data_IF_606553067782
#
_entry.id   IF_606553067782
#
_cell.length_a   1.000
_cell.length_b   1.000
_cell.length_c   1.000
_cell.angle_alpha   90.00
_cell.angle_beta   90.00
_cell.angle_gamma   90.00
#
_symmetry.space_group_name_H-M   'P 1'
#
loop_
_entity.id
_entity.type
_entity.pdbx_description
1 polymer ?
#
# COMPACT_ATOMS: atom_id res chain seq x y z
N UNK A 1 -5.21 1.51 -17.71
CA UNK A 1 -4.82 2.12 -16.25
C UNK A 1 -3.69 0.95 -15.41
N UNK A 2 -2.62 1.36 -14.98
CA UNK A 2 -1.63 0.44 -14.52
C UNK A 2 -1.90 -0.14 -13.14
N UNK A 3 -2.33 -0.96 -13.05
CA UNK A 3 -3.30 -1.91 -11.61
C UNK A 3 -1.67 -2.08 -11.01
N UNK A 4 -1.58 -1.48 -9.61
CA UNK A 4 -0.72 -1.84 -8.36
C UNK A 4 -1.08 -3.09 -8.16
N UNK A 5 -0.19 -3.97 -7.73
CA UNK A 5 0.01 -5.06 -6.74
C UNK A 5 -0.16 -4.66 -5.56
N UNK A 6 -1.12 -5.34 -4.76
CA UNK A 6 -1.36 -5.42 -3.15
C UNK A 6 -1.67 -6.14 -2.74
N UNK A 7 -0.71 -6.49 -1.38
CA UNK A 7 -1.32 -7.78 -0.34
C UNK A 7 -2.36 -7.18 0.86
N UNK A 8 -3.55 -7.82 0.56
CA UNK A 8 -4.25 -7.51 1.25
C UNK A 8 -4.19 -8.22 2.93
N UNK A 9 -4.11 -7.47 3.98
CA UNK A 9 -4.44 -7.98 5.47
C UNK A 9 -5.72 -7.30 5.81
N UNK A 10 -5.71 -7.88 7.05
CA UNK A 10 -6.57 -7.46 7.59
C UNK A 10 -6.69 -6.18 8.25
N UNK A 11 -6.33 -5.21 8.58
CA UNK A 11 -6.50 -3.78 9.20
C UNK A 11 -5.25 -3.03 7.45
N UNK A 12 -6.06 -3.18 6.10
CA UNK A 12 -5.56 -2.70 5.10
C UNK A 12 -4.53 -3.37 4.05
N UNK A 13 -4.44 -2.56 2.60
CA UNK A 13 -3.56 -3.00 2.00
C UNK A 13 -2.55 -2.54 1.70
N UNK A 14 -1.60 -3.33 1.40
CA UNK A 14 -0.22 -3.11 1.19
C UNK A 14 0.37 -2.80 -0.39
N UNK A 15 0.93 -2.13 -0.78
CA UNK A 15 1.07 -2.06 -1.39
C UNK A 15 2.65 -2.75 -2.33
N UNK A 16 2.74 -3.81 -3.31
CA UNK A 16 3.82 -4.21 -3.17
C UNK A 16 4.48 -3.51 -4.66
N UNK A 17 4.05 -3.51 -5.63
CA UNK A 17 4.47 -2.51 -6.57
C UNK A 17 3.18 -2.06 -7.60
N UNK A 18 3.61 -1.14 -8.43
CA UNK A 18 3.22 -0.01 -9.18
C UNK A 18 2.38 -0.70 -10.22
N UNK A 19 3.10 -1.93 -10.58
CA UNK A 19 2.50 -2.70 -11.89
C UNK A 19 2.91 -3.92 -11.59
N UNK A 20 2.02 -4.86 -12.09
CA UNK A 20 3.30 -6.77 -12.03
C UNK A 20 4.17 -6.54 -13.05
N UNK A 21 4.13 -5.68 -14.15
CA UNK A 21 5.88 -5.94 -14.48
C UNK A 21 7.28 -5.93 -13.11
N UNK A 22 6.70 -4.64 -12.67
CA UNK A 22 7.63 -4.46 -11.27
C UNK A 22 8.01 -5.52 -10.45
N UNK A 23 6.58 -5.83 -10.26
CA UNK A 23 6.35 -7.48 -9.31
C UNK A 23 6.92 -8.31 -9.83
N UNK A 24 6.81 -8.72 -10.77
CA UNK A 24 7.45 -9.84 -11.42
C UNK A 24 9.14 -9.89 -11.75
N UNK A 25 9.88 -9.16 -12.33
CA UNK A 25 10.89 -8.31 -11.97
C UNK A 25 11.60 -8.39 -11.06
N UNK A 26 11.39 -7.82 -10.18
CA UNK A 26 11.56 -7.85 -8.77
C UNK A 26 11.32 -9.43 -7.73
N UNK A 27 11.01 -10.22 -7.75
CA UNK A 27 10.85 -11.52 -7.53
C UNK A 27 11.41 -12.33 -8.46
N UNK A 28 11.85 -12.09 -9.85
CA UNK A 28 12.92 -12.96 -10.41
C UNK A 28 14.47 -12.85 -10.02
N UNK A 29 14.91 -11.11 -9.47
CA UNK A 29 15.72 -11.06 -9.32
C UNK A 29 15.98 -10.86 -7.59
N UNK A 30 15.44 -11.29 -6.55
CA UNK A 30 15.46 -11.68 -5.43
C UNK A 30 15.26 -13.23 -5.14
N UNK A 31 15.01 -14.12 -6.04
CA UNK A 31 15.17 -15.41 -6.43
C UNK A 31 16.36 -15.98 -6.92
N UNK A 32 17.11 -14.71 -8.30
CA UNK A 32 18.65 -15.04 -8.64
C UNK A 32 19.50 -14.77 -7.64
N UNK A 33 19.36 -13.47 -6.59
CA UNK A 33 20.20 -13.41 -5.88
C UNK A 33 20.19 -14.36 -4.50
N UNK A 34 19.24 -15.09 -4.17
CA UNK A 34 19.15 -16.31 -3.58
C UNK A 34 19.62 -17.37 -3.52
N UNK A 35 19.71 -17.64 -4.90
CA UNK A 35 20.59 -18.70 -5.59
C UNK A 35 22.02 -18.84 -5.44
N UNK A 36 22.76 -17.63 -5.06
CA UNK A 36 24.14 -17.69 -4.86
C UNK A 36 24.12 -18.23 -3.56
N UNK A 37 23.16 -18.23 -2.35
CA UNK A 37 23.55 -18.50 -0.86
C UNK A 37 24.12 -19.83 -0.88
N UNK A 38 23.72 -20.39 -1.89
CA UNK A 38 23.67 -22.02 -1.30
C UNK A 38 22.55 -22.90 -0.87
N UNK A 39 21.08 -22.10 -0.91
CA UNK A 39 20.17 -22.80 0.10
C UNK A 39 19.40 -23.47 -0.72
N UNK A 40 19.36 -24.88 -0.45
CA UNK A 40 18.33 -26.07 -1.51
C UNK A 40 16.63 -25.57 -1.48
N UNK A 41 16.16 -24.80 -0.40
CA UNK A 41 15.11 -24.42 -0.54
C UNK A 41 14.87 -23.57 -1.31
N UNK A 42 15.60 -22.71 -2.06
CA UNK A 42 15.50 -21.42 -2.80
C UNK A 42 15.67 -21.87 -4.22
N UNK A 43 16.60 -23.00 -4.39
CA UNK A 43 16.82 -24.12 -5.73
C UNK A 43 15.95 -23.96 -6.39
N UNK A 44 14.65 -25.18 -5.46
CA UNK A 44 13.71 -25.64 -6.07
C UNK A 44 12.23 -24.68 -6.55
N UNK A 45 12.09 -23.81 -5.79
CA UNK A 45 11.59 -22.88 -6.10
C UNK A 45 11.67 -21.75 -6.89
N UNK A 46 12.71 -21.15 -7.32
CA UNK A 46 13.60 -20.52 -8.56
C UNK A 46 13.75 -21.56 -9.91
N UNK A 47 13.48 -22.67 -10.27
CA UNK A 47 12.90 -23.33 -11.33
C UNK A 47 11.58 -23.34 -11.79
N UNK A 48 10.89 -23.32 -10.51
CA UNK A 48 9.36 -23.47 -10.61
C UNK A 48 8.88 -21.95 -11.01
N UNK A 49 9.51 -20.86 -10.33
CA UNK A 49 9.31 -19.41 -10.85
C UNK A 49 9.81 -19.23 -12.12
N UNK A 50 10.80 -19.84 -12.34
CA UNK A 50 11.36 -19.64 -14.40
C UNK A 50 10.35 -20.61 -14.72
N UNK A 51 10.56 -21.59 -14.45
CA UNK A 51 9.03 -22.63 -15.24
C UNK A 51 7.93 -21.82 -15.39
N UNK A 52 7.30 -20.68 -13.95
CA UNK A 52 5.50 -20.14 -14.40
C UNK A 52 5.79 -19.08 -15.20
N UNK A 53 6.78 -18.32 -14.90
CA UNK A 53 7.29 -17.30 -16.20
C UNK A 53 7.30 -17.69 -17.62
N UNK A 54 7.60 -18.59 -17.88
CA UNK A 54 7.93 -18.97 -19.13
C UNK A 54 8.88 -18.29 -20.08
N UNK A 55 8.52 -18.26 -21.49
CA UNK A 55 8.82 -17.44 -22.84
C UNK A 55 8.75 -15.60 -22.24
N UNK A 56 7.79 -15.59 -20.98
CA UNK A 56 8.25 -14.19 -20.98
C UNK A 56 8.96 -13.88 -19.96
N UNK A 57 9.22 -14.27 -19.00
CA UNK A 57 10.63 -14.37 -17.88
C UNK A 57 11.57 -13.87 -18.80
N UNK A 58 12.76 -14.52 -20.06
CA UNK A 58 13.74 -13.32 -20.41
C UNK A 58 13.56 -12.36 -20.90
N UNK A 59 12.73 -11.71 -21.00
CA UNK A 59 12.24 -10.50 -21.81
C UNK A 59 12.06 -9.52 -20.33
N UNK A 60 11.77 -9.62 -18.83
CA UNK A 60 11.57 -9.04 -18.18
C UNK A 60 12.85 -9.13 -17.36
N UNK A 61 13.16 -9.80 -16.99
CA UNK A 61 14.71 -10.03 -16.00
C UNK A 61 15.74 -11.41 -16.94
N UNK A 62 16.60 -11.11 -17.39
CA UNK A 62 17.75 -12.07 -17.52
C UNK A 62 18.64 -13.12 -16.13
N UNK A 63 18.74 -14.13 -16.02
CA UNK A 63 19.12 -14.94 -15.38
C UNK A 63 20.79 -14.03 -15.27
N UNK A 64 21.37 -13.91 -13.96
CA UNK A 64 22.62 -13.24 -13.81
C UNK A 64 23.25 -11.43 -14.00
N UNK A 65 21.98 -11.33 -14.69
CA UNK A 65 22.07 -9.51 -14.96
C UNK A 65 21.98 -8.98 -13.51
N UNK A 66 21.79 -9.22 -12.18
CA UNK A 66 22.02 -8.73 -10.80
C UNK A 66 23.61 -8.68 -10.74
N UNK A 67 24.12 -9.76 -11.14
CA UNK A 67 25.39 -9.98 -10.84
C UNK A 67 26.38 -9.60 -11.94
N UNK A 68 26.16 -9.62 -13.29
CA UNK A 68 26.36 -8.53 -13.95
C UNK A 68 26.49 -7.09 -14.12
N UNK A 69 25.77 -6.63 -13.20
CA UNK A 69 25.50 -4.89 -13.44
C UNK A 69 26.40 -4.68 -12.57
N UNK A 70 26.85 -5.00 -11.41
CA UNK A 70 27.86 -4.76 -10.58
C UNK A 70 27.37 -3.95 -9.23
N UNK A 71 26.73 -3.93 -9.13
CA UNK A 71 25.61 -3.21 -7.96
C UNK A 71 25.76 -3.28 -7.16
N UNK A 72 26.00 -2.37 -5.85
CA UNK A 72 26.77 -2.74 -4.36
C UNK A 72 25.87 -3.32 -3.71
N UNK A 73 24.69 -3.40 -4.07
CA UNK A 73 23.40 -4.05 -2.99
C UNK A 73 22.39 -4.67 -4.06
N UNK A 74 21.51 -5.74 -3.60
CA UNK A 74 20.28 -6.08 -4.24
C UNK A 74 19.04 -4.59 -4.11
N UNK A 75 19.01 -3.87 -3.28
CA UNK A 75 18.13 -2.67 -3.36
C UNK A 75 18.60 -1.75 -4.46
N UNK A 76 19.67 -1.54 -3.70
CA UNK A 76 20.23 -0.29 -4.93
C UNK A 76 19.98 -0.83 -6.49
N UNK A 77 19.86 -2.21 -6.75
CA UNK A 77 19.61 -2.84 -8.08
C UNK A 77 18.13 -2.36 -8.18
N UNK A 78 17.48 -3.07 -7.25
CA UNK A 78 15.75 -2.89 -7.87
C UNK A 78 15.71 -1.06 -8.12
N UNK A 79 16.09 -0.38 -6.99
CA UNK A 79 15.52 1.36 -7.16
C UNK A 79 16.16 1.71 -8.58
N UNK A 80 17.41 0.93 -9.15
CA UNK A 80 17.98 1.17 -10.42
C UNK A 80 17.53 0.83 -11.68
N UNK A 81 17.00 -0.16 -11.38
CA UNK A 81 16.82 -1.06 -12.99
C UNK A 81 15.36 -1.85 -12.64
N UNK A 82 14.81 -1.40 -12.06
CA UNK A 82 12.87 -2.63 -11.55
C UNK A 82 12.43 -1.40 -11.67
N UNK A 83 12.11 -0.49 -10.37
CA UNK A 83 11.39 0.81 -9.75
C UNK A 83 11.54 1.10 -8.47
N UNK A 84 10.79 1.45 -8.26
CA UNK A 84 10.50 2.04 -6.58
C UNK A 84 9.29 0.88 -5.68
N UNK A 85 9.59 1.30 -4.70
CA UNK A 85 9.06 -0.22 -3.87
C UNK A 85 9.00 0.53 -2.50
N UNK A 86 7.59 0.61 -2.07
CA UNK A 86 7.20 0.50 -0.71
C UNK A 86 8.42 0.97 0.24
N UNK A 87 8.59 -1.17 0.70
CA UNK A 87 9.47 -1.75 1.75
C UNK A 87 11.10 -1.13 1.28
N UNK A 88 10.97 -0.91 0.14
CA UNK A 88 12.64 -0.71 -0.05
C UNK A 88 13.07 0.56 0.20
N UNK A 89 12.23 1.57 0.11
CA UNK A 89 12.55 3.10 0.48
C UNK A 89 12.46 2.77 2.27
N UNK A 90 11.25 2.29 2.62
CA UNK A 90 11.14 2.29 4.42
C UNK A 90 12.49 1.74 5.12
N UNK A 91 12.79 0.07 4.13
CA UNK A 91 13.91 -0.34 5.02
C UNK A 91 15.54 0.65 4.61
N UNK A 92 15.54 1.05 3.62
CA UNK A 92 16.76 2.29 3.35
C UNK A 92 16.53 3.55 4.88
N UNK A 93 15.43 4.33 4.61
CA UNK A 93 15.32 4.89 5.37
C UNK A 93 15.27 4.53 7.08
N UNK A 94 15.02 3.07 7.09
CA UNK A 94 15.56 2.75 8.83
C UNK A 94 16.87 2.61 8.82
N UNK A 95 17.68 2.03 7.75
CA UNK A 95 19.00 1.52 8.22
C UNK A 95 19.64 3.06 7.94
N UNK A 96 19.86 3.90 7.12
CA UNK A 96 20.22 5.63 7.58
C UNK A 96 20.29 5.74 9.19
N UNK A 97 18.48 5.73 9.99
CA UNK A 97 18.66 5.87 11.10
C UNK A 97 19.65 5.18 12.27
N UNK A 98 19.56 3.35 11.93
CA UNK A 98 20.54 2.64 12.70
C UNK A 98 21.71 2.82 12.74
N UNK A 99 22.26 3.73 11.69
CA UNK A 99 23.42 4.34 11.55
C UNK A 99 23.91 5.46 12.30
N UNK A 100 22.83 6.06 12.45
CA UNK A 100 22.63 7.68 13.50
C UNK A 100 22.71 8.33 12.43
N UNK A 101 22.16 8.36 11.09
CA UNK A 101 22.02 9.35 9.78
C UNK A 101 20.71 9.56 9.73
N UNK A 102 20.31 10.91 10.40
CA UNK A 102 19.09 11.01 10.44
C UNK A 102 19.03 11.83 9.37
N UNK A 103 20.05 12.46 8.83
CA UNK A 103 19.63 13.86 7.18
C UNK A 103 19.46 12.85 6.76
N UNK A 104 19.70 11.75 6.12
CA UNK A 104 19.62 10.83 4.70
C UNK A 104 18.39 10.13 5.36
N UNK A 105 17.98 9.36 6.87
CA UNK A 105 16.65 9.02 6.62
C UNK A 105 15.39 10.03 6.75
N UNK A 106 15.47 11.69 6.57
CA UNK A 106 14.59 12.49 7.12
C UNK A 106 14.79 12.21 5.25
N UNK A 107 15.55 12.34 4.35
CA UNK A 107 15.38 13.13 2.93
C UNK A 107 14.83 11.98 2.24
N UNK A 108 15.06 10.18 2.87
CA UNK A 108 14.73 9.18 2.10
C UNK A 108 13.06 9.05 2.34
N UNK A 109 12.59 9.21 3.91
CA UNK A 109 11.06 9.74 4.53
C UNK A 109 10.62 10.47 3.80
N UNK A 110 10.62 11.83 3.35
CA UNK A 110 10.04 12.81 3.10
C UNK A 110 10.25 12.25 1.22
N UNK A 111 11.40 11.57 0.52
CA UNK A 111 11.37 11.59 -0.75
C UNK A 111 10.30 10.21 -1.14
N UNK A 112 9.80 9.58 0.03
CA UNK A 112 8.52 8.57 -0.31
C UNK A 112 7.78 9.27 -0.32
N UNK A 113 7.34 10.13 0.42
CA UNK A 113 5.63 11.35 0.77
C UNK A 113 5.30 11.68 -0.25
N UNK A 114 6.33 12.01 -1.50
CA UNK A 114 6.19 12.78 -2.56
C UNK A 114 5.44 12.00 -3.78
N UNK A 115 4.54 12.35 -4.70
CA UNK A 115 4.40 11.22 -5.92
C UNK A 115 4.61 10.19 -6.08
N UNK A 116 5.14 9.29 -5.09
CA UNK A 116 5.79 8.16 -5.35
C UNK A 116 4.66 6.83 -5.57
N UNK A 117 4.09 7.01 -4.92
CA UNK A 117 2.57 6.27 -4.35
C UNK A 117 1.28 7.15 -4.27
N UNK A 118 0.62 7.38 -5.59
CA UNK A 118 -0.50 8.43 -5.15
C UNK A 118 -1.70 7.60 -4.79
N UNK A 119 -2.09 8.42 -4.09
CA UNK A 119 -3.78 7.56 -3.14
C UNK A 119 -3.43 6.95 -2.13
N UNK A 120 -2.27 6.36 -1.53
CA UNK A 120 -1.98 5.59 -0.56
C UNK A 120 -1.12 6.46 0.90
N UNK A 121 -1.72 6.44 2.22
CA UNK A 121 -1.87 7.20 2.89
C UNK A 121 0.00 6.10 3.97
N UNK A 122 0.55 4.90 3.43
CA UNK A 122 1.33 4.59 3.78
C UNK A 122 3.03 5.23 4.10
N UNK A 123 3.07 6.07 2.72
CA UNK A 123 4.49 7.14 3.02
C UNK A 123 4.05 7.77 3.80
N UNK A 124 3.03 8.94 4.35
CA UNK A 124 3.09 9.75 5.35
C UNK A 124 3.13 9.26 6.70
N UNK A 125 2.48 7.69 7.08
CA UNK A 125 2.51 7.18 8.62
C UNK A 125 4.14 6.83 8.34
N UNK A 126 4.75 6.51 7.91
CA UNK A 126 6.18 6.14 7.31
C UNK A 126 6.55 7.04 7.87
N UNK A 127 6.68 8.52 7.41
CA UNK A 127 7.00 9.49 7.68
C UNK A 127 6.77 10.39 9.31
N UNK A 128 5.77 10.05 9.38
CA UNK A 128 5.94 10.58 10.61
C UNK A 128 6.60 9.50 11.57
N UNK A 129 6.64 8.25 11.42
CA UNK A 129 7.47 7.17 11.97
C UNK A 129 9.12 7.73 12.55
N UNK A 130 9.71 8.10 11.72
CA UNK A 130 10.45 8.71 11.04
C UNK A 130 10.92 9.64 11.82
N UNK A 131 9.80 10.45 11.48
CA UNK A 131 10.14 12.04 12.38
C UNK A 131 10.19 11.88 14.03
N UNK A 132 8.93 11.02 14.65
CA UNK A 132 9.05 10.81 15.98
C UNK A 132 10.21 10.25 16.26
N UNK A 133 10.90 9.70 15.66
CA UNK A 133 11.97 8.78 16.17
C UNK A 133 13.27 9.72 16.54
N UNK A 134 13.16 10.70 15.68
CA UNK A 134 14.18 11.68 15.70
C UNK A 134 13.86 12.59 16.49
N UNK A 135 12.71 13.08 17.59
CA UNK A 135 12.14 14.37 18.47
C UNK A 135 11.74 15.07 17.80
N UNK A 136 11.26 15.18 16.48
CA UNK A 136 10.37 16.03 15.74
C UNK A 136 8.92 15.89 15.60
N UNK A 137 8.53 15.91 16.82
CA UNK A 137 7.00 15.30 17.01
C UNK A 137 5.86 16.20 16.79
N UNK A 138 6.02 17.46 16.20
CA UNK A 138 4.92 18.27 15.89
C UNK A 138 5.02 18.29 14.12
N UNK A 139 6.26 17.69 13.28
CA UNK A 139 6.09 17.38 11.83
C UNK A 139 5.59 15.98 12.04
N UNK A 140 6.33 15.00 13.03
CA UNK A 140 5.64 13.87 13.07
C UNK A 140 3.79 13.79 12.97
N UNK A 141 3.27 14.29 13.75
CA UNK A 141 2.00 15.28 13.82
C UNK A 141 1.10 15.56 12.64
N UNK A 142 2.10 15.94 12.11
CA UNK A 142 1.49 16.85 10.93
C UNK A 142 1.29 15.65 9.22
N UNK A 143 2.66 15.13 9.68
CA UNK A 143 2.44 14.18 8.93
C UNK A 143 1.22 13.08 9.01
N UNK A 144 1.02 12.83 10.19
CA UNK A 144 0.04 11.66 10.17
C UNK A 144 -1.22 12.05 10.14
N UNK A 145 -1.50 13.37 9.89
CA UNK A 145 -3.06 14.02 9.95
C UNK A 145 -2.61 14.08 8.71
N UNK A 146 -1.81 13.96 7.33
CA UNK A 146 -2.03 13.88 6.35
C UNK A 146 -2.12 12.49 5.65
N UNK A 147 -1.81 11.38 6.37
CA UNK A 147 -2.08 10.00 6.16
C UNK A 147 -3.53 9.42 6.32
N UNK A 148 -4.07 10.15 7.12
CA UNK A 148 -5.70 9.73 7.53
C UNK A 148 -6.62 10.92 6.92
N UNK A 149 -5.81 11.54 5.81
CA UNK A 149 -6.49 12.09 5.09
C UNK A 149 -6.95 11.23 3.70
N UNK A 150 -6.08 10.15 3.23
CA UNK A 150 -5.86 9.05 2.39
C UNK A 150 -7.11 8.46 3.18
N UNK A 151 -7.60 7.24 2.22
CA UNK A 151 -8.47 5.99 2.85
C UNK A 151 -7.26 5.09 3.54
N UNK A 152 -8.31 4.54 4.87
CA UNK A 152 -7.30 4.22 5.49
C UNK A 152 -7.18 2.90 5.23
N UNK A 153 -7.58 2.51 4.51
CA UNK A 153 -7.29 0.67 3.97
C UNK A 153 -5.63 0.91 3.36
N UNK A 154 -4.84 2.19 3.23
CA UNK A 154 -3.95 2.26 2.71
C UNK A 154 -2.59 2.63 3.50
N UNK A 155 -3.39 2.71 4.50
CA UNK A 155 -2.19 3.24 5.30
C UNK A 155 -0.90 2.39 5.89
N UNK A 156 -1.39 1.28 5.49
CA UNK A 156 -0.14 0.22 5.69
C UNK A 156 0.19 -0.51 7.25
N UNK A 157 -1.09 0.04 8.11
CA UNK A 157 -0.59 0.17 9.76
C UNK A 157 -2.63 -0.18 10.03
N UNK A 158 -2.64 -0.11 11.62
CA UNK A 158 -3.72 -0.05 11.88
C UNK A 158 -4.20 1.47 11.62
N UNK A 159 -5.46 1.67 11.85
CA UNK A 159 -5.89 3.06 12.03
C UNK A 159 -5.24 3.79 13.43
N UNK A 160 -5.40 2.81 14.28
CA UNK A 160 -5.34 3.31 15.89
C UNK A 160 -3.96 3.95 15.78
N UNK A 161 -3.02 3.40 15.07
CA UNK A 161 -1.81 3.74 15.02
C UNK A 161 -1.64 5.12 14.43
N UNK A 162 -2.04 5.24 13.51
CA UNK A 162 -1.66 6.25 12.53
C UNK A 162 -2.40 7.21 13.69
N UNK A 163 -3.76 7.28 13.59
CA UNK A 163 -4.38 8.49 15.05
C UNK A 163 -3.84 8.23 16.23
N UNK A 164 -2.74 7.67 16.86
CA UNK A 164 -2.74 8.17 17.68
C UNK A 164 -0.89 8.60 17.34
N UNK A 165 0.01 8.62 16.50
CA UNK A 165 0.72 9.47 15.89
C UNK A 165 0.31 11.34 15.54
N UNK A 166 -1.11 10.80 15.18
CA UNK A 166 -1.80 12.00 14.65
C UNK A 166 -2.53 12.97 16.20
N UNK A 167 -2.54 12.74 16.97
CA UNK A 167 -2.72 12.86 18.27
C UNK A 167 -4.65 13.33 17.95
N UNK A 168 -5.36 12.46 17.23
CA UNK A 168 -6.31 11.94 17.75
C UNK A 168 -7.20 10.93 17.90
N UNK A 169 -8.62 11.28 18.40
CA UNK A 169 -9.02 10.42 19.43
C UNK A 169 -10.12 9.45 18.37
N UNK A 170 -11.14 8.37 18.47
CA UNK A 170 -11.85 7.89 17.96
C UNK A 170 -13.09 9.11 17.33
N UNK A 171 -13.08 10.06 17.46
CA UNK A 171 -14.10 10.56 16.72
C UNK A 171 -14.70 10.74 15.59
N UNK A 172 -13.25 10.44 14.81
CA UNK A 172 -13.16 10.02 13.21
C UNK A 172 -13.70 8.96 13.02
N UNK A 173 -13.62 7.64 13.54
CA UNK A 173 -14.28 6.28 13.27
C UNK A 173 -15.90 6.94 13.92
N UNK A 174 -16.29 7.50 14.50
CA UNK A 174 -17.48 7.52 14.43
C UNK A 174 -18.49 8.43 13.90
N UNK A 175 -17.49 9.16 13.07
CA UNK A 175 -18.07 10.40 11.84
C UNK A 175 -18.45 9.39 10.81
N UNK A 176 -17.46 8.45 10.49
CA UNK A 176 -17.78 7.75 9.11
C UNK A 176 -18.75 6.93 9.13
N UNK A 177 -19.10 6.31 10.49
CA UNK A 177 -20.04 4.95 11.25
C UNK A 177 -21.27 5.95 10.90
N UNK A 178 -21.30 7.71 11.09
CA UNK A 178 -22.29 8.18 10.71
C UNK A 178 -22.63 8.69 9.43
N UNK A 179 -21.69 8.76 8.63
CA UNK A 179 -21.81 8.81 6.92
C UNK A 179 -22.39 7.45 5.90
N UNK A 180 -22.14 6.15 6.97
CA UNK A 180 -22.24 4.63 6.65
C UNK A 180 -24.02 4.96 6.53
N UNK A 181 -25.01 5.68 7.93
CA UNK A 181 -26.16 5.42 8.34
C UNK A 181 -27.16 5.96 6.89
N UNK A 182 -28.02 5.24 7.02
CA UNK A 182 -29.30 6.03 6.05
C UNK A 182 -30.05 7.65 6.58
N UNK A 183 -29.49 8.32 7.72
CA UNK A 183 -29.64 9.41 7.90
C UNK A 183 -28.25 10.09 7.16
N UNK A 184 -27.14 9.95 7.32
CA UNK A 184 -25.93 10.11 6.66
C UNK A 184 -26.13 10.78 5.23
N UNK A 185 -26.56 9.55 4.93
CA UNK A 185 -26.67 9.45 3.14
C UNK A 185 -27.79 10.62 2.96
N UNK A 186 -28.77 10.54 3.38
CA UNK A 186 -30.00 11.54 3.71
C UNK A 186 -29.32 12.66 3.51
N UNK A 187 -28.50 13.15 4.61
CA UNK A 187 -28.03 14.70 4.84
C UNK A 187 -27.02 15.28 3.92
N UNK A 188 -26.29 14.33 3.00
CA UNK A 188 -25.38 14.23 1.53
C UNK A 188 -26.31 14.47 0.62
N UNK A 189 -27.30 13.56 0.73
CA UNK A 189 -28.24 13.90 -0.71
C UNK A 189 -28.89 15.32 -0.37
N UNK A 190 -29.47 15.73 0.67
CA UNK A 190 -29.88 17.32 0.96
C UNK A 190 -28.92 18.33 0.57
N UNK A 191 -27.80 18.13 0.89
CA UNK A 191 -26.36 18.90 0.31
C UNK A 191 -26.15 19.88 -1.10
N UNK A 192 -26.99 17.66 -2.21
CA UNK A 192 -27.00 18.53 -3.03
C UNK A 192 -25.97 17.25 -3.92
N UNK A 193 -25.17 16.39 -3.29
CA UNK A 193 -24.06 15.67 -3.92
C UNK A 193 -25.22 14.54 -4.66
N UNK A 194 -24.81 14.24 -5.88
CA UNK A 194 -25.41 12.78 -6.54
C UNK A 194 -25.58 11.69 -6.24
N UNK A 195 -26.87 11.30 -6.59
CA UNK A 195 -27.05 9.85 -5.74
C UNK A 195 -25.90 8.87 -5.88
N UNK A 196 -24.98 8.73 -6.92
CA UNK A 196 -24.10 7.93 -7.33
C UNK A 196 -22.86 8.01 -6.61
N UNK A 197 -22.69 9.23 -6.56
CA UNK A 197 -21.50 9.72 -5.64
C UNK A 197 -21.68 9.15 -4.02
N UNK A 198 -22.88 9.40 -3.76
CA UNK A 198 -23.55 8.92 -2.20
C UNK A 198 -23.00 7.63 -1.84
N UNK A 199 -23.64 6.92 -3.15
CA UNK A 199 -23.31 5.01 -3.09
C UNK A 199 -21.88 4.80 -3.03
N UNK A 200 -21.69 5.81 -3.75
CA UNK A 200 -19.65 5.31 -3.80
C UNK A 200 -18.47 6.02 -2.72
N UNK A 201 -19.56 6.95 -2.21
CA UNK A 201 -18.64 7.75 -0.91
C UNK A 201 -19.05 6.30 0.40
N UNK A 202 -20.20 5.89 0.37
CA UNK A 202 -20.70 4.72 1.21
C UNK A 202 -19.75 3.42 0.95
N UNK A 203 -19.00 2.75 0.17
CA UNK A 203 -18.47 2.08 -0.27
C UNK A 203 -16.58 2.06 0.01
N UNK A 204 -16.41 3.65 -0.29
CA UNK A 204 -14.96 3.75 0.51
C UNK A 204 -15.38 3.94 2.26
N UNK A 205 -16.03 4.41 2.49
CA UNK A 205 -16.44 4.22 3.90
C UNK A 205 -16.59 2.97 4.51
N UNK A 206 -17.17 2.38 3.73
CA UNK A 206 -17.01 0.33 4.34
C UNK A 206 -15.87 -0.14 4.47
N UNK A 207 -14.88 0.15 3.43
CA UNK A 207 -13.77 -0.15 3.27
C UNK A 207 -12.78 0.27 4.26
N UNK A 208 -13.20 1.89 4.78
CA UNK A 208 -12.54 2.12 5.96
C UNK A 208 -12.70 1.74 7.20
N UNK A 209 -13.89 1.61 7.48
CA UNK A 209 -14.73 0.75 8.70
C UNK A 209 -14.10 -0.77 8.83
N UNK A 210 -13.98 -1.82 7.79
CA UNK A 210 -13.62 -2.92 7.67
C UNK A 210 -12.36 -2.84 7.86
N UNK A 211 -11.22 -2.10 7.71
CA UNK A 211 -10.09 -1.66 8.11
C UNK A 211 -9.99 -1.74 9.39
N UNK A 212 -10.21 -1.01 9.99
CA UNK A 212 -10.45 -0.82 11.45
C UNK A 212 -11.08 -1.58 12.04
N UNK A 213 -11.95 -2.54 11.84
CA UNK A 213 -12.60 -3.63 12.61
C UNK A 213 -11.78 -5.20 12.22
N UNK A 214 -11.24 -5.27 11.06
CA UNK A 214 -10.40 -6.44 10.98
C UNK A 214 -10.79 -7.46 10.24
N UNK A 215 -12.04 -6.58 9.46
CA UNK A 215 -13.00 -8.07 8.32
C UNK A 215 -13.46 -7.15 6.94
N UNK A 216 -13.09 -8.03 6.49
CA UNK A 216 -13.47 -7.62 5.00
C UNK A 216 -14.76 -7.93 4.33
N UNK A 217 -14.63 -9.46 5.05
CA UNK A 217 -15.93 -10.56 4.59
C UNK A 217 -17.34 -9.95 4.49
N UNK A 218 -17.78 -9.26 5.79
CA UNK A 218 -18.75 -8.42 5.78
C UNK A 218 -19.08 -7.29 4.81
N UNK A 219 -18.66 -6.84 4.59
CA UNK A 219 -18.65 -5.43 3.98
C UNK A 219 -18.76 -5.72 2.41
N UNK A 220 -17.77 -7.31 1.84
CA UNK A 220 -18.06 -7.39 0.27
C UNK A 220 -19.24 -6.87 -0.38
N UNK A 221 -20.24 -7.44 0.10
CA UNK A 221 -21.69 -7.66 -0.38
C UNK A 221 -22.10 -6.79 -0.74
N UNK A 222 -22.02 -5.21 0.12
CA UNK A 222 -22.92 -4.35 0.30
C UNK A 222 -22.00 -3.52 -0.63
N UNK A 223 -20.87 -3.51 -0.67
CA UNK A 223 -19.69 -2.74 -1.61
C UNK A 223 -19.62 -2.94 -2.74
N UNK A 224 -19.99 -4.50 -2.98
CA UNK A 224 -20.56 -4.76 -5.14
C UNK A 224 -21.73 -3.99 -5.10
N UNK A 225 -22.99 -4.04 -4.25
CA UNK A 225 -23.82 -3.76 -4.48
C UNK A 225 -24.12 -2.02 -4.54
N UNK A 226 -22.82 -1.20 -3.77
CA UNK A 226 -23.00 0.37 -3.86
C UNK A 226 -22.38 0.40 -5.68
N UNK A 227 -21.24 -0.15 -5.94
CA UNK A 227 -21.21 0.13 -7.25
C UNK A 227 -22.03 -0.15 -8.42
N UNK A 228 -22.65 -1.30 -7.93
CA UNK A 228 -24.02 -1.53 -9.14
C UNK A 228 -25.14 -0.56 -9.23
N UNK A 229 -25.40 -0.21 -7.89
CA UNK A 229 -26.28 1.36 -7.55
C UNK A 229 -25.58 2.50 -8.53
N UNK A 230 -24.33 2.80 -8.12
CA UNK A 230 -23.31 3.65 -9.37
C UNK A 230 -23.39 3.30 -10.62
N UNK A 231 -23.82 2.13 -11.21
CA UNK A 231 -24.21 2.05 -12.61
C UNK A 231 -22.39 1.38 -13.04
N UNK A 232 -21.60 0.90 -12.33
CA UNK A 232 -20.76 0.84 -12.60
C UNK A 232 -20.29 -1.12 -12.42
N UNK A 233 -20.70 -1.63 -13.42
CA UNK A 233 -21.42 -3.22 -13.22
C UNK A 233 -20.40 -3.96 -13.10
N UNK A 234 -19.28 -3.54 -14.32
CA UNK A 234 -18.10 -4.67 -14.02
C UNK A 234 -17.79 -4.58 -12.41
N UNK A 235 -17.17 -3.36 -12.51
CA UNK A 235 -16.38 -3.31 -11.06
C UNK A 235 -17.09 -4.20 -9.62
N UNK A 236 -18.26 -4.21 -9.92
CA UNK A 236 -19.57 -5.05 -8.95
C UNK A 236 -19.52 -5.91 -9.49
N UNK A 237 -19.34 -6.60 -10.80
CA UNK A 237 -19.45 -8.04 -10.86
C UNK A 237 -17.71 -8.82 -10.52
N UNK A 238 -16.52 -8.00 -10.51
CA UNK A 238 -15.37 -8.40 -10.08
C UNK A 238 -15.28 -9.06 -8.11
N UNK A 239 -16.06 -7.33 -7.73
CA UNK A 239 -16.09 -7.68 -6.45
C UNK A 239 -16.99 -8.53 -5.28
N UNK A 240 -17.81 -9.15 -6.55
CA UNK A 240 -18.81 -10.16 -5.91
C UNK A 240 -18.38 -11.25 -6.43
N UNK A 241 -16.92 -11.73 -7.30
CA UNK A 241 -16.81 -12.96 -8.09
C UNK A 241 -16.03 -13.54 -6.53
N UNK A 242 -16.82 -14.83 -6.16
CA UNK A 242 -16.10 -15.99 -5.68
C UNK A 242 -15.61 -16.93 -6.24
N UNK A 243 -14.68 -17.53 -5.87
CA UNK A 243 -14.10 -19.04 -6.75
C UNK A 243 -14.73 -20.22 -6.52
#
# INVERSE_FOLDING_TARGET
MEMPVVEVRSHGLWLLAKNVNQYIHRILVEADSRAESGDDLWSAVREDLWSAVGEAGPNIYKRGDLKESQTADLDVYLLKKVGLFPDILERKASRHLEKGDSVSALITSEFYTRDQFPGFGRPFVFNSEVQKRIGRTSEAKESARVALKSPWWTLGCRYEEAAELAGWEDEQIEFIREKVSEEGKQDDLKKGKAPEQVVLDEAAFLMDLATVDGNWDEVVDRIADCYREAGIHDIAKFIAYRE
#
